data_IF_480615692168
#
_entry.id   IF_480615692168
#
_cell.length_a   1.000
_cell.length_b   1.000
_cell.length_c   1.000
_cell.angle_alpha   90.00
_cell.angle_beta   90.00
_cell.angle_gamma   90.00
#
_symmetry.space_group_name_H-M   'P 1'
#
loop_
_entity.id
_entity.type
_entity.pdbx_description
1 polymer ?
#
# COMPACT_ATOMS: atom_id res chain seq x y z
N UNK A 1 -23.81 12.86 -0.45
CA UNK A 1 -22.75 13.48 -0.39
C UNK A 1 -21.59 12.61 0.12
N UNK A 2 -20.44 12.53 -0.49
CA UNK A 2 -19.14 11.41 -0.23
C UNK A 2 -18.69 12.36 0.57
N UNK A 3 -17.95 11.26 1.81
CA UNK A 3 -16.64 12.11 2.91
C UNK A 3 -15.50 11.94 1.98
N UNK A 4 -14.73 13.02 2.68
CA UNK A 4 -13.40 12.68 2.42
C UNK A 4 -12.23 11.04 2.44
N UNK A 5 -12.52 10.45 3.31
CA UNK A 5 -12.39 8.88 3.52
C UNK A 5 -12.81 8.68 1.99
N UNK A 6 -14.32 8.28 1.62
CA UNK A 6 -14.82 7.81 0.33
C UNK A 6 -14.22 8.47 -1.15
N UNK A 7 -13.75 9.36 -0.91
CA UNK A 7 -13.27 10.33 -2.30
C UNK A 7 -11.47 9.70 -2.52
N UNK A 8 -11.08 9.75 -1.04
CA UNK A 8 -8.97 9.37 -0.76
C UNK A 8 -9.44 7.42 -1.48
N UNK A 9 -10.64 6.90 -0.88
CA UNK A 9 -10.18 5.40 -1.03
C UNK A 9 -10.03 5.26 -2.74
N UNK A 10 -11.85 5.66 -2.87
CA UNK A 10 -12.47 5.45 -4.19
C UNK A 10 -10.83 6.17 -5.90
N UNK A 11 -10.26 7.31 -5.28
CA UNK A 11 -9.02 7.74 -5.82
C UNK A 11 -7.82 6.73 -5.99
N UNK A 12 -7.53 6.29 -4.77
CA UNK A 12 -6.46 5.53 -4.99
C UNK A 12 -7.19 3.94 -5.14
N UNK A 13 -8.16 3.35 -5.30
CA UNK A 13 -8.45 2.10 -6.02
C UNK A 13 -8.51 2.54 -7.56
N UNK A 14 -8.71 3.85 -8.11
CA UNK A 14 -9.23 4.45 -9.52
C UNK A 14 -7.39 4.14 -10.23
N UNK A 15 -6.70 4.56 -8.72
CA UNK A 15 -5.36 3.91 -9.65
C UNK A 15 -4.69 3.34 -9.50
N UNK A 16 -4.85 2.61 -8.44
CA UNK A 16 -4.85 0.60 -8.61
C UNK A 16 -5.90 0.11 -9.99
N UNK A 17 -6.84 0.41 -10.31
CA UNK A 17 -7.20 -0.52 -11.32
C UNK A 17 -6.26 0.20 -12.39
N UNK A 18 -5.16 0.69 -12.89
CA UNK A 18 -4.61 1.50 -13.63
C UNK A 18 -3.59 0.41 -13.95
N UNK A 19 -2.91 -0.92 -13.18
CA UNK A 19 -2.30 -1.67 -13.18
C UNK A 19 -2.23 -2.50 -14.39
N UNK A 20 -1.41 -2.52 -15.60
CA UNK A 20 -2.07 -3.93 -16.88
C UNK A 20 -1.68 -5.07 -16.34
N UNK A 21 -0.67 -5.33 -14.98
CA UNK A 21 -0.59 -6.83 -14.66
C UNK A 21 -1.94 -6.98 -13.97
N UNK A 22 -2.23 -8.21 -14.76
CA UNK A 22 -3.60 -8.86 -13.79
C UNK A 22 -3.39 -10.10 -13.29
N UNK A 23 -4.51 -10.47 -12.31
CA UNK A 23 -4.76 -11.85 -11.51
C UNK A 23 -5.12 -12.86 -12.43
N UNK A 24 -4.94 -13.92 -12.25
CA UNK A 24 -5.23 -15.27 -12.94
C UNK A 24 -6.55 -15.45 -12.45
N UNK A 25 -7.59 -14.93 -11.75
CA UNK A 25 -8.84 -15.00 -11.28
C UNK A 25 -9.60 -14.75 -12.81
N UNK A 26 -10.61 -15.52 -12.64
CA UNK A 26 -11.51 -15.54 -13.76
C UNK A 26 -12.90 -14.81 -13.01
N UNK A 27 -13.37 -12.92 -12.88
CA UNK A 27 -12.60 -12.41 -13.81
C UNK A 27 -11.02 -12.38 -13.61
N UNK A 28 -10.41 -11.75 -14.72
CA UNK A 28 -9.13 -11.17 -14.26
C UNK A 28 -9.04 -10.30 -13.96
N UNK A 29 -8.51 -9.27 -12.18
CA UNK A 29 -8.25 -8.03 -11.81
C UNK A 29 -7.11 -7.45 -11.54
N UNK A 30 -6.62 -6.35 -11.95
CA UNK A 30 -6.17 -5.27 -11.70
C UNK A 30 -4.88 -6.04 -10.99
N UNK A 31 -3.32 -6.29 -11.04
CA UNK A 31 -3.14 -7.00 -9.62
C UNK A 31 -2.62 -5.97 -8.35
N UNK A 32 -2.34 -4.98 -8.46
CA UNK A 32 -2.49 -3.95 -7.38
C UNK A 32 -3.32 -3.80 -6.59
N UNK A 33 -4.66 -3.91 -7.76
CA UNK A 33 -6.09 -3.27 -7.07
C UNK A 33 -6.23 -4.76 -6.06
N UNK A 34 -6.13 -6.10 -6.67
CA UNK A 34 -6.48 -7.14 -6.14
C UNK A 34 -5.24 -7.39 -4.75
N UNK A 35 -4.45 -6.55 -4.96
CA UNK A 35 -3.45 -6.43 -3.42
C UNK A 35 -3.83 -6.24 -2.17
N UNK A 36 -4.32 -4.20 -2.85
CA UNK A 36 -4.82 -3.49 -1.73
C UNK A 36 -6.54 -4.18 -1.60
N UNK A 37 -7.19 -4.62 -2.03
CA UNK A 37 -8.03 -5.36 -1.56
C UNK A 37 -7.95 -6.30 -0.33
N UNK A 38 -6.88 -7.12 -0.74
CA UNK A 38 -6.63 -8.47 0.34
C UNK A 38 -6.13 -7.63 1.54
N UNK A 39 -4.97 -6.38 1.20
CA UNK A 39 -4.66 -5.93 2.90
C UNK A 39 -5.89 -5.33 3.20
N UNK A 40 -6.67 -4.90 2.84
CA UNK A 40 -7.77 -4.14 3.14
C UNK A 40 -8.84 -5.55 3.95
N UNK A 41 -8.72 -6.66 3.45
CA UNK A 41 -9.04 -7.24 4.14
C UNK A 41 -8.39 -7.85 5.61
N UNK A 42 -7.05 -8.12 5.63
CA UNK A 42 -6.52 -8.61 7.10
C UNK A 42 -6.48 -7.31 7.65
N UNK A 43 -6.22 -6.60 7.25
CA UNK A 43 -6.56 -5.29 8.74
C UNK A 43 -8.14 -5.61 9.34
N UNK A 44 -9.08 -5.70 8.56
CA UNK A 44 -9.92 -5.98 9.70
C UNK A 44 -10.07 -7.66 10.52
N UNK A 45 -9.30 -8.39 9.53
CA UNK A 45 -8.73 -9.74 10.54
C UNK A 45 -8.06 -9.60 11.51
N UNK A 46 -6.98 -8.37 11.23
CA UNK A 46 -5.94 -8.09 12.59
C UNK A 46 -6.21 -7.33 13.53
N UNK A 47 -7.40 -6.08 13.14
CA UNK A 47 -7.47 -5.44 14.12
C UNK A 47 -9.35 -4.67 14.10
N UNK A 48 -10.00 -5.15 15.36
CA UNK A 48 -11.44 -4.34 14.90
C UNK A 48 -11.13 -2.77 15.03
N UNK A 49 -10.27 -1.96 15.50
CA UNK A 49 -10.19 -0.30 15.66
C UNK A 49 -9.45 0.04 14.44
N UNK A 50 -9.76 0.58 13.43
CA UNK A 50 -8.73 1.24 12.41
C UNK A 50 -9.25 2.75 12.06
N UNK A 51 -8.26 3.37 12.44
CA UNK A 51 -8.13 4.94 11.97
C UNK A 51 -8.47 5.25 10.47
N UNK A 52 -8.66 6.39 9.68
CA UNK A 52 -9.13 6.54 8.51
C UNK A 52 -8.04 6.57 7.98
N UNK A 53 -6.72 7.53 8.15
CA UNK A 53 -5.29 7.27 8.15
C UNK A 53 -4.39 5.81 7.73
N UNK A 54 -5.17 4.71 8.60
CA UNK A 54 -4.04 3.72 8.43
C UNK A 54 -4.96 2.47 7.68
N UNK A 55 -6.46 3.05 7.47
CA UNK A 55 -7.09 2.55 6.38
C UNK A 55 -6.57 2.76 4.88
N UNK A 56 -6.57 4.26 4.48
CA UNK A 56 -6.12 4.50 3.46
C UNK A 56 -4.47 3.93 3.22
N UNK A 57 -3.88 4.07 4.08
CA UNK A 57 -1.94 3.63 4.01
C UNK A 57 -2.09 2.08 3.61
N UNK A 58 -2.98 1.57 4.38
CA UNK A 58 -3.55 -0.02 4.38
C UNK A 58 -4.26 -0.28 2.57
N UNK A 59 -4.74 0.35 1.89
CA UNK A 59 -5.58 0.33 0.67
C UNK A 59 -4.24 0.89 -0.87
N UNK A 60 -3.43 1.56 0.49
CA UNK A 60 -2.33 2.16 -0.40
C UNK A 60 -0.96 1.03 -0.58
N UNK A 61 -1.23 0.43 -0.20
CA UNK A 61 -0.26 -0.92 0.23
C UNK A 61 0.10 -1.04 -1.48
N UNK A 62 1.56 -0.95 -1.69
CA UNK A 62 2.02 -1.16 -3.40
C UNK A 62 1.53 0.26 -4.55
N UNK A 63 1.28 1.20 -3.47
CA UNK A 63 0.66 1.99 -4.51
C UNK A 63 1.44 2.00 -5.94
N UNK A 64 0.48 1.93 -6.94
CA UNK A 64 1.75 2.33 -8.45
C UNK A 64 2.94 1.53 -8.73
N UNK A 65 3.16 0.72 -7.59
CA UNK A 65 4.66 -0.12 -7.79
C UNK A 65 4.93 -0.39 -9.34
N UNK A 66 3.65 -0.85 -9.91
CA UNK A 66 3.70 -1.58 -11.17
C UNK A 66 4.80 -0.38 -12.54
N UNK A 67 4.66 0.77 -12.19
CA UNK A 67 5.41 2.09 -12.43
C UNK A 67 6.65 2.23 -12.65
N UNK A 68 7.42 1.41 -11.37
CA UNK A 68 9.09 1.16 -11.16
C UNK A 68 9.09 -0.51 -11.08
N UNK A 69 9.42 -0.97 -12.21
CA UNK A 69 9.51 -2.67 -11.97
C UNK A 69 11.16 -2.81 -10.86
N UNK A 70 10.84 -3.70 -10.76
CA UNK A 70 12.54 -3.68 -9.52
C UNK A 70 13.45 -4.25 -10.70
N UNK A 71 13.05 -4.31 -12.21
CA UNK A 71 14.51 -4.22 -12.84
C UNK A 71 15.18 -3.04 -13.28
N UNK A 72 14.33 -2.04 -12.54
CA UNK A 72 14.46 -0.58 -13.29
C UNK A 72 15.63 0.05 -12.05
N UNK A 73 16.32 -1.30 -11.19
CA UNK A 73 17.66 -0.84 -10.49
C UNK A 73 18.25 -2.21 -10.45
N UNK A 74 19.79 -2.06 -10.53
CA UNK A 74 20.84 -3.40 -10.21
C UNK A 74 20.39 -4.63 -9.01
N UNK A 75 20.14 -5.26 -9.58
CA UNK A 75 19.74 -7.10 -8.58
C UNK A 75 20.98 -7.26 -7.41
N UNK A 76 21.14 -6.55 -7.26
CA UNK A 76 21.95 -6.28 -5.71
C UNK A 76 21.05 -6.10 -4.41
N UNK A 77 21.46 -6.29 -3.24
CA UNK A 77 21.04 -6.01 -2.57
C UNK A 77 20.61 -4.31 -1.66
N UNK A 78 22.06 -3.84 -2.52
CA UNK A 78 22.14 -2.65 -2.06
C UNK A 78 21.06 -1.94 -3.54
N UNK A 79 20.89 -2.36 -4.48
CA UNK A 79 19.86 -2.17 -5.36
C UNK A 79 18.48 -2.09 -5.21
N UNK A 80 18.01 -3.17 -4.05
CA UNK A 80 16.81 -3.53 -3.62
C UNK A 80 16.40 -2.44 -2.68
N UNK A 81 17.83 -2.28 -1.94
CA UNK A 81 16.69 -1.17 -0.71
C UNK A 81 16.58 0.42 -1.56
N UNK A 82 17.74 0.55 -2.62
CA UNK A 82 17.24 1.69 -3.47
C UNK A 82 15.97 1.92 -3.65
N UNK A 83 15.92 1.12 -4.38
CA UNK A 83 14.22 0.82 -4.67
C UNK A 83 12.96 0.67 -4.10
N UNK A 84 13.06 -0.01 -2.49
CA UNK A 84 12.27 -0.19 -1.57
C UNK A 84 11.99 1.82 -1.29
N UNK A 85 13.52 2.30 -1.03
CA UNK A 85 13.21 3.92 -0.55
C UNK A 85 12.56 5.01 -1.39
N UNK A 86 12.93 4.42 -2.80
CA UNK A 86 12.04 5.05 -4.09
C UNK A 86 10.88 4.70 -3.96
N UNK A 87 10.08 3.61 -3.78
CA UNK A 87 9.42 3.44 -3.71
C UNK A 87 8.21 4.57 -2.76
N UNK A 88 8.79 3.72 -1.35
CA UNK A 88 7.84 4.52 -0.49
C UNK A 88 7.92 5.64 0.03
N UNK A 89 8.87 6.73 -0.66
CA UNK A 89 8.53 8.12 -0.88
C UNK A 89 7.83 8.70 -1.26
N UNK A 90 7.58 7.80 -2.62
CA UNK A 90 7.00 7.93 -4.27
C UNK A 90 5.64 8.03 -3.58
N UNK A 91 5.29 6.83 -2.88
CA UNK A 91 3.92 6.15 -2.83
C UNK A 91 3.50 7.25 -1.97
N UNK A 92 4.06 7.73 -0.85
CA UNK A 92 3.69 8.36 0.14
C UNK A 92 3.39 9.97 -0.11
N UNK A 93 4.06 10.44 -0.87
CA UNK A 93 3.78 12.00 -1.85
C UNK A 93 2.48 11.77 -2.68
N UNK A 94 2.13 10.58 -3.92
CA UNK A 94 1.22 10.68 -4.46
C UNK A 94 -0.23 10.78 -3.46
N UNK A 95 0.14 9.84 -2.45
CA UNK A 95 -1.26 9.50 -1.75
C UNK A 95 -1.53 10.49 -1.00
N UNK A 96 -0.52 11.03 -0.24
CA UNK A 96 -0.75 12.36 0.73
C UNK A 96 -1.56 13.73 -0.46
N UNK A 97 -1.14 13.92 -1.68
CA UNK A 97 -1.98 14.40 -2.30
C UNK A 97 -3.17 14.17 -2.33
N UNK A 98 -3.70 12.57 -3.25
CA UNK A 98 -4.84 12.79 -3.15
C UNK A 98 -5.59 12.62 -1.56
N UNK A 99 -5.26 12.48 -0.25
CA UNK A 99 -6.10 12.64 0.58
C UNK A 99 -6.33 14.54 1.02
N UNK A 100 -5.38 15.23 0.56
CA UNK A 100 -5.39 16.84 0.36
C UNK A 100 -7.06 16.89 -0.33
N UNK A 101 -6.50 16.44 -1.60
CA UNK A 101 -7.93 16.64 -3.27
C UNK A 101 -9.08 16.33 -2.16
N UNK A 102 -9.21 15.56 -1.28
CA UNK A 102 -10.11 14.60 -1.10
C UNK A 102 -11.12 15.26 -0.14
N UNK A 103 -10.27 16.42 0.66
CA UNK A 103 -10.31 17.25 1.37
C UNK A 103 -9.96 16.64 3.11
N UNK A 104 -8.94 15.72 3.20
CA UNK A 104 -8.28 15.62 4.90
C UNK A 104 -7.74 16.99 4.94
N UNK A 105 -7.22 17.57 6.53
CA UNK A 105 -6.39 17.91 6.94
C UNK A 105 -4.87 17.66 6.38
N UNK A 106 -3.87 19.20 6.14
CA UNK A 106 -2.58 18.40 6.54
C UNK A 106 -2.00 17.59 7.28
N UNK A 107 -2.62 17.59 8.38
CA UNK A 107 -1.64 16.61 9.46
C UNK A 107 -2.40 15.12 9.33
N UNK A 108 -3.33 14.87 8.88
CA UNK A 108 -3.83 13.62 8.36
C UNK A 108 -3.33 13.06 7.66
N UNK A 109 -2.91 14.37 6.36
CA UNK A 109 -2.59 13.59 4.96
C UNK A 109 -1.29 13.21 5.36
N UNK A 110 -0.52 14.05 6.28
CA UNK A 110 0.82 13.48 6.26
C UNK A 110 0.98 12.34 7.25
N UNK A 111 -0.25 12.14 7.82
CA UNK A 111 -0.07 10.71 8.96
C UNK A 111 0.15 9.51 7.84
N UNK A 112 -1.08 9.64 6.92
CA UNK A 112 -1.26 8.77 5.97
C UNK A 112 0.15 8.48 5.02
N UNK A 113 0.64 9.69 5.08
CA UNK A 113 2.04 9.22 4.41
C UNK A 113 3.13 8.94 5.08
N UNK A 114 3.38 9.18 6.33
CA UNK A 114 4.06 8.81 7.14
C UNK A 114 4.10 6.97 7.54
N UNK A 115 2.30 6.80 7.33
CA UNK A 115 2.30 4.96 7.62
C UNK A 115 3.17 4.40 6.21
N UNK A 116 2.65 5.17 5.11
CA UNK A 116 3.28 4.51 4.02
C UNK A 116 4.61 4.43 4.13
N UNK A 117 5.40 5.58 4.50
CA UNK A 117 6.91 5.77 4.42
C UNK A 117 7.48 4.67 5.68
N UNK A 118 7.02 3.74 6.18
CA UNK A 118 7.13 3.16 7.83
C UNK A 118 7.79 3.70 8.34
N UNK A 119 7.80 5.34 9.01
CA UNK A 119 7.83 6.09 10.35
C UNK A 119 7.09 5.84 11.62
N UNK A 120 8.18 5.81 12.46
CA UNK A 120 7.72 5.45 13.56
C UNK A 120 7.91 3.86 14.18
N UNK A 121 8.31 2.76 12.77
CA UNK A 121 8.38 1.45 13.52
C UNK A 121 8.82 1.14 14.40
N UNK A 122 10.33 1.78 14.68
CA UNK A 122 11.84 2.04 15.23
C UNK A 122 11.19 2.41 16.86
N UNK A 123 10.17 3.14 16.65
CA UNK A 123 9.35 4.25 18.22
C UNK A 123 8.80 3.41 18.48
N UNK A 124 7.72 2.14 18.06
CA UNK A 124 6.45 1.34 18.96
C UNK A 124 5.31 2.42 17.99
N UNK A 125 5.35 2.87 17.01
CA UNK A 125 3.76 3.54 16.64
C UNK A 125 3.26 2.19 16.40
N UNK A 126 1.91 1.73 16.64
CA UNK A 126 1.19 1.01 16.91
C UNK A 126 0.75 0.42 15.46
N UNK A 127 0.31 1.71 14.95
CA UNK A 127 -0.47 1.69 13.13
C UNK A 127 0.67 1.28 12.49
N UNK A 128 1.57 1.78 12.48
CA UNK A 128 2.95 1.61 11.24
C UNK A 128 3.53 -0.01 11.93
N UNK A 129 3.28 -0.73 13.33
CA UNK A 129 3.23 -2.25 13.19
C UNK A 129 2.12 -2.80 12.91
N UNK A 130 0.66 -2.42 13.11
CA UNK A 130 -0.09 -2.90 12.23
C UNK A 130 -0.24 -3.09 10.71
N UNK A 131 0.39 -2.20 9.69
CA UNK A 131 0.82 -2.14 8.65
C UNK A 131 1.73 -2.88 8.35
N UNK A 132 2.73 -3.04 8.77
CA UNK A 132 3.79 -3.91 8.27
C UNK A 132 3.39 -5.57 8.86
N UNK A 133 2.44 -5.94 9.71
CA UNK A 133 1.71 -7.40 10.12
C UNK A 133 0.99 -7.73 8.97
N UNK A 134 -0.29 -6.62 8.17
CA UNK A 134 -0.86 -6.69 7.68
C UNK A 134 -0.34 -7.39 5.75
N UNK A 135 1.32 -6.39 5.59
CA UNK A 135 1.55 -6.64 4.45
C UNK A 135 2.31 -7.81 4.82
N UNK A 136 3.06 -8.17 5.74
CA UNK A 136 3.58 -9.99 6.14
C UNK A 136 2.22 -10.77 5.95
N UNK A 137 1.15 -10.70 6.26
CA UNK A 137 0.21 -11.42 6.10
C UNK A 137 -0.26 -11.63 4.58
N UNK A 138 -0.29 -10.59 4.06
CA UNK A 138 -0.97 -10.82 2.97
C UNK A 138 0.30 -11.31 1.47
N UNK A 139 1.57 -10.91 2.13
CA UNK A 139 2.96 -12.00 1.07
C UNK A 139 2.47 -12.98 1.63
N UNK A 140 2.43 -13.89 2.75
CA UNK A 140 2.53 -15.00 2.98
C UNK A 140 1.28 -15.74 2.19
N UNK A 141 -0.22 -15.28 2.18
CA UNK A 141 -0.88 -15.80 1.28
C UNK A 141 -0.96 -15.32 -0.02
N UNK A 142 -0.28 -14.29 -0.27
CA UNK A 142 -0.43 -14.07 -2.05
C UNK A 142 0.55 -14.56 -2.65
N UNK A 143 2.02 -14.62 -2.00
CA UNK A 143 3.32 -14.60 -3.00
C UNK A 143 3.98 -15.56 -2.51
N UNK A 144 4.14 -16.38 -1.18
CA UNK A 144 5.00 -16.90 -0.82
C UNK A 144 5.11 -18.15 -1.65
N UNK A 145 3.91 -19.19 -2.29
CA UNK A 145 4.63 -19.93 -2.88
C UNK A 145 5.14 -19.70 -4.14
N UNK A 146 4.82 -18.72 -4.86
CA UNK A 146 5.29 -17.85 -5.96
C UNK A 146 6.78 -17.90 -5.89
N UNK A 147 7.03 -16.97 -4.24
CA UNK A 147 8.82 -16.97 -3.49
C UNK A 147 9.65 -18.32 -3.74
N UNK A 148 8.91 -18.79 -3.25
CA UNK A 148 9.05 -20.80 -2.45
C UNK A 148 9.97 -21.15 -3.83
N UNK A 149 9.18 -20.84 -5.27
CA UNK A 149 9.68 -21.63 -6.27
C UNK A 149 10.85 -20.61 -6.89
N UNK A 150 11.02 -19.76 -6.74
CA UNK A 150 12.37 -18.52 -7.01
C UNK A 150 13.60 -18.69 -6.29
N UNK A 151 13.54 -19.50 -5.18
CA UNK A 151 14.62 -19.23 -4.02
C UNK A 151 15.08 -20.31 -4.10
#
# INVERSE_FOLDING_TARGET
MSTPFQKALAAIDAAHALDPNKTTTNPPTPYELHYAEKCTTYLHKHTSHTSEPLQLAIRAQHFRRWEVPRSSYPMTRVGYHAWRTFLKKRQATLVEQICQEAGYSEADAARVAALIRKEGLKEGDAETQILEDVACLVFLDDQFEAFEREH
#
